data_IF_989059326698
#
_entry.id   IF_989059326698
#
_cell.length_a   1.000
_cell.length_b   1.000
_cell.length_c   1.000
_cell.angle_alpha   90.00
_cell.angle_beta   90.00
_cell.angle_gamma   90.00
#
_symmetry.space_group_name_H-M   'P 1'
#
loop_
_entity.id
_entity.type
_entity.pdbx_description
1 polymer ?
#
# COMPACT_ATOMS: atom_id res chain seq x y z
N UNK A 1 -9.25 25.53 -4.40
CA UNK A 1 -8.67 23.94 -3.97
C UNK A 1 -9.47 22.54 -4.98
N UNK A 2 -8.08 22.55 -5.25
CA UNK A 2 -8.54 21.11 -6.38
C UNK A 2 -8.95 20.28 -5.41
N UNK A 3 -10.21 19.59 -6.41
CA UNK A 3 -10.87 18.60 -6.04
C UNK A 3 -10.13 17.69 -5.92
N UNK A 4 -9.90 16.78 -5.00
CA UNK A 4 -9.14 15.29 -4.67
C UNK A 4 -9.91 14.34 -5.23
N UNK A 5 -9.67 14.06 -6.30
CA UNK A 5 -10.30 13.12 -6.71
C UNK A 5 -10.12 11.75 -6.10
N UNK A 6 -10.65 10.93 -5.15
CA UNK A 6 -9.99 10.23 -3.97
C UNK A 6 -10.63 9.02 -5.19
N UNK A 7 -9.92 8.22 -5.86
CA UNK A 7 -10.29 7.12 -6.24
C UNK A 7 -11.20 5.62 -5.49
N UNK A 8 -12.60 5.82 -5.97
CA UNK A 8 -13.62 5.27 -5.22
C UNK A 8 -13.18 3.89 -4.79
N UNK A 9 -12.09 3.64 -3.95
CA UNK A 9 -11.90 2.59 -3.14
C UNK A 9 -13.21 1.96 -2.71
N UNK A 10 -14.31 1.01 -3.18
CA UNK A 10 -15.06 0.03 -2.65
C UNK A 10 -14.34 -1.36 -2.20
N UNK A 11 -15.06 -1.11 -0.92
CA UNK A 11 -14.64 -1.89 0.03
C UNK A 11 -15.76 -3.25 -0.23
N UNK A 12 -14.96 -4.45 -0.56
CA UNK A 12 -15.81 -5.59 -0.70
C UNK A 12 -16.43 -6.04 1.02
N UNK A 13 -17.04 -5.83 1.24
CA UNK A 13 -18.10 -6.21 2.41
C UNK A 13 -18.27 -7.61 2.37
N UNK A 14 -17.62 -8.36 1.72
CA UNK A 14 -18.08 -9.96 1.59
C UNK A 14 -16.69 -10.58 2.35
N UNK A 15 -15.18 -10.16 1.74
CA UNK A 15 -14.35 -10.79 2.81
C UNK A 15 -13.93 -10.24 3.59
N UNK A 16 -14.59 -9.81 4.81
CA UNK A 16 -14.48 -9.62 6.34
C UNK A 16 -14.31 -10.81 7.10
N UNK A 17 -13.08 -10.73 8.03
CA UNK A 17 -13.38 -11.65 9.20
C UNK A 17 -13.07 -11.48 10.02
N UNK A 18 -13.63 -11.93 11.29
CA UNK A 18 -13.44 -11.59 12.98
C UNK A 18 -12.43 -12.40 13.00
N UNK A 19 -11.42 -11.68 13.92
CA UNK A 19 -10.16 -12.39 14.47
C UNK A 19 -10.00 -11.77 15.92
N UNK A 20 -9.30 -12.48 16.87
CA UNK A 20 -8.99 -12.15 17.95
C UNK A 20 -8.22 -10.80 18.00
N UNK A 21 -8.23 -10.21 18.53
CA UNK A 21 -7.32 -8.61 18.82
C UNK A 21 -6.11 -8.65 18.95
N UNK A 22 -5.55 -10.03 19.68
CA UNK A 22 -4.39 -10.12 19.57
C UNK A 22 -3.19 -10.91 19.01
N UNK A 23 -4.37 -11.59 17.94
CA UNK A 23 -3.55 -12.49 17.35
C UNK A 23 -2.86 -11.75 15.83
N UNK A 24 -1.45 -11.64 16.24
CA UNK A 24 -0.55 -10.71 14.93
C UNK A 24 -0.60 -11.64 13.85
N UNK A 25 -0.76 -13.30 14.29
CA UNK A 25 -0.32 -14.05 12.84
C UNK A 25 -1.64 -13.83 11.61
N UNK A 26 -2.80 -13.50 11.83
CA UNK A 26 -3.64 -13.48 11.03
C UNK A 26 -3.52 -12.42 10.02
N UNK A 27 -3.00 -11.14 10.47
CA UNK A 27 -2.58 -10.49 9.65
C UNK A 27 -1.07 -10.56 8.18
N UNK A 28 -0.52 -11.28 9.11
CA UNK A 28 0.16 -11.75 8.54
C UNK A 28 0.62 -12.80 7.31
N UNK A 29 -0.44 -13.68 7.96
CA UNK A 29 -0.82 -14.58 6.59
C UNK A 29 -1.76 -14.00 5.71
N UNK A 30 -2.88 -13.27 5.89
CA UNK A 30 -3.69 -12.70 5.03
C UNK A 30 -2.67 -11.89 3.93
N UNK A 31 -1.77 -11.13 4.50
CA UNK A 31 -1.07 -10.17 3.26
C UNK A 31 -0.09 -11.14 2.12
N UNK A 32 0.44 -12.35 2.81
CA UNK A 32 1.36 -13.22 2.06
C UNK A 32 0.82 -13.85 1.38
N UNK A 33 -0.62 -14.54 1.43
CA UNK A 33 -1.69 -15.19 0.66
C UNK A 33 -1.92 -14.00 -0.61
N UNK A 34 -1.72 -12.83 -0.79
CA UNK A 34 -2.42 -11.85 -1.74
C UNK A 34 -0.83 -12.24 -2.56
N UNK A 35 -0.77 -11.49 -3.84
CA UNK A 35 -0.18 -11.35 -5.16
C UNK A 35 0.87 -10.36 -4.38
N UNK A 36 2.17 -10.34 -4.71
CA UNK A 36 2.99 -8.58 -5.13
C UNK A 36 2.40 -7.75 -5.42
N UNK A 37 1.86 -8.00 -7.04
CA UNK A 37 0.57 -6.37 -7.33
C UNK A 37 -0.48 -6.20 -6.25
N UNK A 38 -1.05 -7.34 -5.73
CA UNK A 38 -1.92 -6.48 -4.95
C UNK A 38 -1.68 -5.79 -3.72
N UNK A 39 -0.80 -6.21 -3.10
CA UNK A 39 -0.46 -5.79 -1.98
C UNK A 39 0.67 -4.50 -2.50
N UNK A 40 1.19 -4.07 -3.31
CA UNK A 40 1.42 -2.83 -4.03
C UNK A 40 0.45 -2.14 -4.00
N UNK A 41 -0.46 -2.67 -4.35
CA UNK A 41 -1.47 -1.57 -4.96
C UNK A 41 -2.52 -0.77 -3.43
N UNK A 42 -2.49 -2.18 -2.46
CA UNK A 42 -3.28 -1.77 -1.47
C UNK A 42 -1.28 -0.90 -0.94
N UNK A 43 -0.77 -0.43 -0.76
CA UNK A 43 0.10 0.38 -0.50
C UNK A 43 0.19 1.40 -0.98
N UNK A 44 -0.11 1.87 -2.22
CA UNK A 44 -0.20 2.92 -2.91
C UNK A 44 -1.68 3.45 -2.46
N UNK A 45 -3.07 2.96 -2.08
CA UNK A 45 -4.13 3.50 -1.69
C UNK A 45 -3.65 3.97 -0.42
N UNK A 46 -3.30 3.47 0.86
CA UNK A 46 -3.04 3.54 1.68
C UNK A 46 -2.15 5.40 1.86
N UNK A 47 -1.18 4.64 1.10
CA UNK A 47 -0.44 5.81 0.84
C UNK A 47 -1.12 6.88 0.29
N UNK A 48 -2.27 7.15 -1.20
CA UNK A 48 -3.06 8.44 -0.94
C UNK A 48 -3.81 8.77 0.20
N UNK A 49 -4.28 7.83 1.07
CA UNK A 49 -5.13 8.29 2.08
C UNK A 49 -4.55 8.95 3.30
N UNK A 50 -3.21 8.69 3.76
CA UNK A 50 -2.26 9.33 4.42
C UNK A 50 -1.52 10.47 4.16
N UNK A 51 -1.39 10.67 2.96
CA UNK A 51 -0.10 11.51 2.47
C UNK A 51 -0.83 12.32 0.77
N UNK A 52 -2.01 11.81 0.30
CA UNK A 52 -2.59 12.76 -0.96
C UNK A 52 -1.58 12.33 -2.00
N UNK A 53 -2.47 12.90 -3.05
CA UNK A 53 -2.23 12.37 -4.60
C UNK A 53 -0.49 12.98 -4.68
N UNK A 54 -0.28 14.02 -3.90
CA UNK A 54 1.14 14.89 -4.32
C UNK A 54 2.04 14.33 -3.52
N UNK A 55 2.24 13.32 -2.23
CA UNK A 55 2.81 13.24 -1.39
C UNK A 55 4.47 13.15 -1.90
N UNK A 56 4.60 12.79 -3.17
CA UNK A 56 5.72 12.52 -3.49
C UNK A 56 6.36 13.87 -4.57
N UNK A 57 5.32 15.15 -4.62
CA UNK A 57 5.57 16.15 -5.50
C UNK A 57 7.27 17.15 -5.24
N UNK A 58 7.49 17.00 -3.75
CA UNK A 58 8.80 17.64 -3.23
C UNK A 58 9.79 16.72 -2.94
N UNK A 59 9.52 15.54 -3.66
CA UNK A 59 10.49 14.68 -3.51
C UNK A 59 12.03 14.94 -4.32
N UNK A 60 13.13 15.58 -4.07
CA UNK A 60 14.20 15.30 -4.79
C UNK A 60 14.37 13.72 -5.49
N UNK A 61 14.77 13.72 -6.43
CA UNK A 61 14.91 11.75 -6.81
C UNK A 61 16.64 12.17 -7.55
N UNK A 62 17.60 11.12 -7.13
CA UNK A 62 19.12 11.36 -7.22
C UNK A 62 18.93 10.24 -7.36
N UNK A 63 19.25 10.33 -9.34
CA UNK A 63 19.95 8.73 -9.43
C UNK A 63 21.46 8.77 -9.10
N UNK A 64 21.23 7.11 -8.41
CA UNK A 64 22.71 6.55 -7.64
C UNK A 64 22.71 5.46 -8.73
N UNK A 65 23.83 5.19 -8.78
CA UNK A 65 24.44 3.66 -8.94
C UNK A 65 25.01 3.03 -8.17
N UNK A 66 24.14 1.87 -8.01
CA UNK A 66 23.82 0.74 -7.01
C UNK A 66 25.28 -0.33 -7.57
N UNK A 67 25.88 -0.75 -6.58
CA UNK A 67 26.90 -2.11 -6.88
C UNK A 67 25.87 -3.13 -6.89
N UNK A 68 25.64 -4.19 -7.80
CA UNK A 68 25.16 -5.10 -7.89
C UNK A 68 26.09 -6.29 -7.06
N UNK A 69 25.13 -6.51 -5.82
CA UNK A 69 25.86 -7.58 -5.01
C UNK A 69 25.54 -9.12 -5.44
N UNK A 70 25.07 -9.25 -6.34
CA UNK A 70 24.49 -10.47 -7.51
C UNK A 70 24.95 -10.86 -8.08
N UNK A 71 26.29 -10.71 -8.45
CA UNK A 71 27.47 -11.57 -9.42
C UNK A 71 28.64 -12.33 -9.59
#
# INVERSE_FOLDING_TARGET
MENIEVKEVKLDKRAFTTVPLFDESADKAYWLSQSPQDRISHIEILRQVNYGDRATSRLQRILEIAKCEWC
#
